data_IF_918842305866
#
_entry.id   IF_918842305866
#
_cell.length_a   1.000
_cell.length_b   1.000
_cell.length_c   1.000
_cell.angle_alpha   90.00
_cell.angle_beta   90.00
_cell.angle_gamma   90.00
#
_symmetry.space_group_name_H-M   'P 1'
#
loop_
_entity.id
_entity.type
_entity.pdbx_description
1 polymer ?
#
# COMPACT_ATOMS: atom_id res chain seq x y z
N UNK A 1 -5.59 -90.99 -17.74
CA UNK A 1 -4.22 -90.28 -17.87
C UNK A 1 -5.13 -88.89 -17.48
N UNK A 2 -4.89 -87.58 -16.93
CA UNK A 2 -4.83 -86.48 -16.85
C UNK A 2 -3.79 -85.65 -17.15
N UNK A 3 -4.65 -84.98 -17.84
CA UNK A 3 -3.80 -83.39 -18.56
C UNK A 3 -2.76 -82.62 -17.15
N UNK A 4 -1.92 -82.45 -17.85
CA UNK A 4 -0.60 -81.92 -16.96
C UNK A 4 -1.24 -79.83 -17.30
N UNK A 5 -1.49 -79.10 -16.24
CA UNK A 5 -1.33 -77.65 -16.42
C UNK A 5 -0.06 -76.86 -16.14
N UNK A 6 0.11 -76.22 -17.76
CA UNK A 6 1.49 -75.60 -16.97
C UNK A 6 1.01 -73.71 -16.26
N UNK A 7 2.34 -73.49 -15.90
CA UNK A 7 1.89 -72.72 -14.96
C UNK A 7 1.71 -71.28 -15.82
N UNK A 8 0.62 -70.50 -14.80
CA UNK A 8 0.15 -69.28 -15.68
C UNK A 8 1.39 -68.37 -14.83
N UNK A 9 1.35 -67.39 -15.92
CA UNK A 9 2.22 -66.07 -15.73
C UNK A 9 1.44 -64.98 -15.20
N UNK A 10 2.09 -64.36 -14.04
CA UNK A 10 1.45 -63.60 -13.82
C UNK A 10 2.04 -62.43 -14.63
N UNK A 11 1.01 -60.96 -15.01
CA UNK A 11 1.77 -60.05 -16.07
C UNK A 11 2.32 -58.84 -14.46
N UNK A 12 3.29 -58.71 -14.64
CA UNK A 12 4.54 -57.62 -14.36
C UNK A 12 3.71 -56.06 -14.19
N UNK A 13 3.66 -55.46 -13.31
CA UNK A 13 2.87 -54.29 -13.49
C UNK A 13 3.72 -53.17 -14.63
N UNK A 14 3.87 -52.49 -15.17
CA UNK A 14 4.33 -51.24 -16.04
C UNK A 14 4.45 -50.19 -15.68
N UNK A 15 6.04 -50.16 -15.42
CA UNK A 15 6.47 -48.73 -14.51
C UNK A 15 5.72 -47.55 -15.08
N UNK A 16 4.97 -46.55 -14.72
CA UNK A 16 4.77 -45.16 -14.95
C UNK A 16 5.40 -44.36 -15.20
N UNK A 17 5.66 -43.49 -16.22
CA UNK A 17 6.67 -42.59 -16.37
C UNK A 17 6.48 -41.52 -15.36
N UNK A 18 8.03 -41.68 -14.48
CA UNK A 18 8.02 -39.94 -13.97
C UNK A 18 8.31 -38.66 -14.96
N UNK A 19 7.21 -38.17 -14.67
CA UNK A 19 7.11 -37.00 -15.41
C UNK A 19 8.28 -36.00 -14.39
N UNK A 20 9.43 -35.98 -15.60
CA UNK A 20 10.12 -34.81 -14.79
C UNK A 20 9.62 -33.47 -14.27
N UNK A 21 9.97 -33.38 -13.81
CA UNK A 21 9.18 -31.92 -13.25
C UNK A 21 10.22 -30.51 -14.40
N UNK A 22 9.10 -29.67 -14.80
CA UNK A 22 9.91 -28.64 -15.32
C UNK A 22 10.54 -27.88 -14.57
N UNK A 23 11.88 -27.41 -14.59
CA UNK A 23 12.42 -26.31 -14.32
C UNK A 23 11.61 -25.63 -13.91
N UNK A 24 11.92 -24.82 -12.34
CA UNK A 24 11.28 -23.91 -11.48
C UNK A 24 11.82 -22.34 -12.25
N UNK A 25 11.13 -21.59 -13.17
CA UNK A 25 11.94 -20.42 -13.58
C UNK A 25 12.67 -19.73 -12.49
N UNK A 26 13.75 -19.53 -12.85
CA UNK A 26 14.80 -18.48 -11.94
C UNK A 26 14.22 -17.54 -11.55
N UNK A 27 14.10 -16.70 -10.38
CA UNK A 27 13.30 -15.80 -9.98
C UNK A 27 13.53 -14.67 -10.86
N UNK A 28 12.96 -14.05 -12.01
CA UNK A 28 13.78 -12.96 -12.74
C UNK A 28 13.65 -11.91 -12.00
N UNK A 29 14.51 -11.07 -12.21
CA UNK A 29 15.08 -10.27 -10.96
C UNK A 29 13.95 -9.33 -11.04
N UNK A 30 13.65 -8.95 -9.87
CA UNK A 30 12.26 -8.33 -9.36
C UNK A 30 12.25 -6.81 -10.12
N UNK A 31 11.64 -6.52 -10.96
CA UNK A 31 11.54 -4.78 -11.42
C UNK A 31 11.55 -3.79 -10.64
N UNK A 32 11.91 -2.83 -11.17
CA UNK A 32 12.23 -1.55 -10.64
C UNK A 32 11.03 -1.08 -9.85
N UNK A 33 10.48 -0.79 -9.09
CA UNK A 33 9.57 0.19 -8.41
C UNK A 33 9.20 1.41 -8.66
N UNK A 34 8.42 1.65 -9.99
CA UNK A 34 8.31 3.21 -10.01
C UNK A 34 6.98 3.59 -10.37
N UNK A 35 6.60 3.73 -9.27
CA UNK A 35 5.16 4.38 -8.62
C UNK A 35 4.42 5.69 -8.04
N UNK A 36 3.63 5.64 -8.41
CA UNK A 36 2.54 7.00 -8.48
C UNK A 36 1.31 6.64 -7.12
N UNK A 37 1.62 7.44 -5.92
CA UNK A 37 0.30 7.54 -5.31
C UNK A 37 -0.71 8.16 -5.75
N UNK A 38 -2.55 7.41 -5.88
CA UNK A 38 -3.39 8.28 -6.53
C UNK A 38 -4.68 7.91 -5.23
N UNK A 39 -4.70 9.15 -4.16
CA UNK A 39 -5.02 8.79 -2.61
C UNK A 39 -6.30 9.46 -3.28
N UNK A 40 -7.12 9.31 -2.22
CA UNK A 40 -8.85 9.82 -1.46
C UNK A 40 -8.99 11.49 -2.18
N UNK A 41 -7.82 11.88 -2.01
CA UNK A 41 -7.90 13.57 -2.58
C UNK A 41 -7.97 13.33 -3.94
N UNK A 42 -7.54 13.04 -4.89
CA UNK A 42 -7.81 12.81 -6.17
C UNK A 42 -9.28 12.48 -6.09
N UNK A 43 -9.83 11.72 -5.99
CA UNK A 43 -11.09 11.02 -6.18
C UNK A 43 -12.26 11.93 -5.40
N UNK A 44 -11.88 12.88 -4.78
CA UNK A 44 -12.74 14.10 -4.57
C UNK A 44 -12.82 15.12 -5.42
N UNK A 45 -12.12 15.10 -6.65
CA UNK A 45 -12.37 15.73 -7.54
C UNK A 45 -12.60 15.26 -9.00
N UNK A 46 -12.76 14.11 -9.38
CA UNK A 46 -12.80 13.32 -10.05
C UNK A 46 -14.58 13.15 -10.68
N UNK A 47 -15.14 12.89 -11.71
CA UNK A 47 -16.36 12.95 -11.62
C UNK A 47 -16.99 11.39 -11.78
N UNK A 48 -17.53 11.75 -10.83
CA UNK A 48 -18.60 10.36 -10.49
C UNK A 48 -20.18 10.42 -11.14
N UNK A 49 -20.70 11.16 -11.79
CA UNK A 49 -21.69 11.40 -12.67
C UNK A 49 -22.24 10.23 -13.09
N UNK A 50 -21.23 9.43 -14.20
CA UNK A 50 -21.63 8.09 -14.73
C UNK A 50 -20.08 7.78 -14.93
N UNK A 51 -20.35 5.86 -15.51
CA UNK A 51 -19.34 5.62 -15.56
C UNK A 51 -18.22 5.86 -16.54
N UNK A 52 -18.63 6.50 -17.81
CA UNK A 52 -17.95 7.41 -18.72
C UNK A 52 -17.44 8.51 -18.40
N UNK A 53 -17.73 9.34 -17.47
CA UNK A 53 -17.27 10.53 -17.21
C UNK A 53 -16.19 10.14 -16.07
N UNK A 54 -16.53 9.03 -15.30
CA UNK A 54 -15.00 8.82 -14.48
C UNK A 54 -14.06 8.15 -15.43
N UNK A 55 -14.63 7.25 -15.82
CA UNK A 55 -13.40 6.48 -16.83
C UNK A 55 -12.94 7.30 -17.60
N UNK A 56 -13.20 8.38 -18.63
CA UNK A 56 -12.83 9.45 -19.12
C UNK A 56 -11.09 10.25 -17.90
N UNK A 57 -11.74 10.29 -16.56
CA UNK A 57 -11.03 11.15 -15.64
C UNK A 57 -10.22 10.10 -15.23
N UNK A 58 -10.16 8.82 -14.93
CA UNK A 58 -9.45 7.69 -14.50
C UNK A 58 -7.96 7.59 -15.79
N UNK A 59 -8.46 7.14 -16.86
CA UNK A 59 -7.47 6.85 -18.31
C UNK A 59 -6.68 8.27 -18.44
N UNK A 60 -7.39 9.94 -18.09
CA UNK A 60 -6.08 10.83 -17.82
C UNK A 60 -5.01 10.49 -17.16
N UNK A 61 -5.52 10.33 -15.57
CA UNK A 61 -4.88 10.31 -14.53
C UNK A 61 -3.74 8.48 -14.72
N UNK A 62 -4.37 7.49 -15.57
CA UNK A 62 -3.48 6.62 -16.00
C UNK A 62 -2.65 7.07 -16.82
N UNK A 63 -2.96 7.48 -18.16
CA UNK A 63 -2.11 7.97 -19.03
C UNK A 63 -1.03 8.93 -18.83
N UNK A 64 -1.18 9.64 -17.64
CA UNK A 64 -0.32 10.79 -16.93
C UNK A 64 0.89 10.09 -16.12
N UNK A 65 0.37 9.12 -15.50
CA UNK A 65 0.93 8.11 -14.61
C UNK A 65 2.08 7.22 -15.56
N UNK A 66 1.70 6.55 -16.34
CA UNK A 66 2.48 6.07 -17.90
C UNK A 66 3.54 6.86 -18.16
N UNK A 67 3.13 8.09 -18.77
CA UNK A 67 4.13 8.82 -19.23
C UNK A 67 4.96 9.54 -18.55
N UNK A 68 5.09 9.43 -17.34
CA UNK A 68 6.35 9.63 -16.77
C UNK A 68 7.38 8.62 -17.05
N UNK A 69 7.30 7.66 -16.99
CA UNK A 69 7.69 6.23 -16.82
C UNK A 69 7.64 5.10 -15.85
N UNK A 70 6.43 5.68 -15.29
CA UNK A 70 5.91 4.90 -14.22
C UNK A 70 5.25 3.41 -14.18
N UNK A 71 5.54 2.43 -13.73
CA UNK A 71 4.90 1.15 -13.82
C UNK A 71 3.78 0.65 -13.05
N UNK A 72 3.89 1.25 -11.70
CA UNK A 72 2.99 0.92 -10.94
C UNK A 72 1.94 2.29 -10.22
N UNK A 73 0.96 2.40 -10.08
CA UNK A 73 -0.48 2.64 -9.50
C UNK A 73 -0.76 2.21 -8.09
N UNK A 74 -0.41 2.79 -7.23
CA UNK A 74 -1.28 2.75 -5.83
C UNK A 74 -2.57 3.42 -5.80
N UNK A 75 -3.70 2.96 -6.09
CA UNK A 75 -4.97 3.74 -5.88
C UNK A 75 -5.81 3.44 -4.81
N UNK A 76 -6.04 4.15 -4.04
CA UNK A 76 -6.51 4.66 -2.53
C UNK A 76 -8.05 4.25 -2.56
N UNK A 77 -8.46 2.85 -2.54
CA UNK A 77 -9.79 2.20 -2.78
C UNK A 77 -10.68 2.11 -1.75
N UNK A 78 -9.92 2.12 -0.61
CA UNK A 78 -10.51 2.60 0.35
C UNK A 78 -10.01 3.00 1.91
N UNK A 79 -10.31 4.36 2.07
CA UNK A 79 -9.89 4.91 2.79
C UNK A 79 -9.84 5.20 3.85
N UNK A 80 -11.37 4.96 4.02
CA UNK A 80 -12.39 4.69 5.59
C UNK A 80 -13.00 3.85 5.50
N UNK A 81 -14.04 3.56 6.33
CA UNK A 81 -15.00 2.09 6.54
C UNK A 81 -15.79 2.06 5.12
N UNK A 82 -15.42 2.61 3.97
CA UNK A 82 -15.80 2.31 2.61
C UNK A 82 -15.22 2.33 1.42
N UNK A 83 -16.04 1.69 0.47
CA UNK A 83 -14.78 1.06 -0.65
C UNK A 83 -15.35 2.17 -1.94
N UNK A 84 -14.54 1.81 -3.11
CA UNK A 84 -14.62 2.39 -4.28
C UNK A 84 -15.25 1.38 -5.00
N UNK A 85 -15.71 0.19 -4.78
CA UNK A 85 -15.89 -0.84 -5.34
C UNK A 85 -17.52 -1.95 -4.19
N UNK A 86 -17.95 -2.40 -5.07
CA UNK A 86 -19.20 -3.45 -4.64
C UNK A 86 -18.61 -4.48 -3.76
N UNK A 87 -18.97 -4.32 -2.20
CA UNK A 87 -18.40 -5.09 -1.51
C UNK A 87 -19.42 -5.82 -0.41
N UNK A 88 -19.07 -6.79 -0.39
CA UNK A 88 -20.04 -7.58 1.02
C UNK A 88 -19.39 -7.03 2.65
N UNK A 89 -18.63 -6.82 2.82
CA UNK A 89 -18.00 -5.60 4.26
C UNK A 89 -17.59 -4.74 4.08
N UNK A 90 -17.85 -3.62 3.10
CA UNK A 90 -17.99 -2.59 3.27
C UNK A 90 -18.88 -1.69 2.49
N UNK A 91 -19.61 -0.83 3.14
CA UNK A 91 -20.66 0.26 1.68
C UNK A 91 -19.79 0.40 1.28
N UNK A 92 -20.48 1.22 -0.46
CA UNK A 92 -20.16 2.12 -1.21
C UNK A 92 -19.35 3.10 -0.58
N UNK A 93 -17.91 4.05 -0.96
CA UNK A 93 -17.78 5.17 -0.53
C UNK A 93 -18.50 6.28 -1.06
N UNK A 94 -18.37 7.27 0.31
CA UNK A 94 -19.02 8.34 0.20
C UNK A 94 -18.70 9.60 -1.18
N UNK A 95 -17.37 9.02 -1.25
CA UNK A 95 -16.25 9.75 -2.27
C UNK A 95 -17.33 9.66 -3.64
N UNK A 96 -17.76 8.42 -3.67
CA UNK A 96 -18.40 8.14 -5.58
C UNK A 96 -20.27 9.45 -5.84
N UNK A 97 -20.62 9.34 -4.30
CA UNK A 97 -22.03 9.86 -4.64
C UNK A 97 -21.82 11.33 -3.63
N UNK A 98 -21.27 11.54 -2.68
CA UNK A 98 -21.57 11.96 -1.19
C UNK A 98 -21.94 11.34 -0.11
N UNK A 99 -22.56 10.25 -0.45
CA UNK A 99 -23.22 9.56 0.69
C UNK A 99 -22.69 8.43 0.90
N UNK A 100 -22.24 7.43 1.99
CA UNK A 100 -21.54 6.39 2.59
C UNK A 100 -22.97 5.69 1.76
N UNK A 101 -22.54 4.19 1.29
CA UNK A 101 -23.47 3.32 1.19
C UNK A 101 -24.36 3.70 0.28
N UNK A 102 -24.77 4.73 -1.03
CA UNK A 102 -25.45 5.49 -1.66
C UNK A 102 -24.51 4.28 -3.30
N UNK A 103 -24.87 3.30 -3.80
CA UNK A 103 -24.22 2.95 -5.03
C UNK A 103 -24.37 4.19 -6.65
N UNK A 104 -23.03 4.46 -7.25
CA UNK A 104 -22.76 5.15 -7.99
C UNK A 104 -23.55 4.90 -9.31
N UNK A 105 -23.87 3.54 -9.39
CA UNK A 105 -24.56 2.42 -10.74
C UNK A 105 -23.64 2.11 -11.51
N UNK A 106 -22.13 2.07 -11.17
CA UNK A 106 -20.97 1.66 -11.59
C UNK A 106 -20.06 0.91 -11.13
N UNK A 107 -19.12 0.38 -11.02
CA UNK A 107 -17.91 -0.56 -10.49
C UNK A 107 -17.00 0.48 -10.86
N UNK A 108 -16.34 1.24 -9.51
CA UNK A 108 -15.13 2.37 -10.29
C UNK A 108 -14.08 1.53 -9.71
N UNK A 109 -13.64 0.64 -8.89
CA UNK A 109 -12.55 -0.21 -9.08
C UNK A 109 -12.63 -1.20 -10.56
N UNK A 110 -13.57 -1.79 -10.76
CA UNK A 110 -13.15 -1.98 -12.71
C UNK A 110 -12.73 -1.26 -13.41
N UNK A 111 -13.11 -0.16 -13.44
CA UNK A 111 -12.74 0.89 -14.57
C UNK A 111 -11.54 1.24 -13.75
N UNK A 112 -11.32 1.34 -12.42
CA UNK A 112 -9.47 1.69 -12.48
C UNK A 112 -8.92 0.77 -13.14
N UNK A 113 -9.19 -0.64 -12.63
CA UNK A 113 -8.03 -2.19 -13.28
C UNK A 113 -8.25 -1.86 -14.47
N UNK A 114 -9.38 -1.68 -15.78
CA UNK A 114 -9.07 -1.80 -16.85
C UNK A 114 -8.21 -0.47 -17.31
N UNK A 115 -8.47 0.73 -17.19
CA UNK A 115 -7.62 1.85 -17.44
C UNK A 115 -6.30 1.94 -16.80
N UNK A 116 -5.93 1.42 -15.92
CA UNK A 116 -4.47 1.25 -15.89
C UNK A 116 -3.98 0.33 -16.56
N UNK A 117 -4.42 -1.06 -16.48
CA UNK A 117 -3.82 -2.53 -17.48
C UNK A 117 -3.52 -1.81 -19.67
N UNK A 118 -4.71 -0.65 -19.61
CA UNK A 118 -4.59 -0.60 -20.99
C UNK A 118 -2.94 0.84 -21.16
N UNK A 119 -2.64 1.16 -20.48
CA UNK A 119 -1.75 1.83 -20.05
C UNK A 119 -0.21 1.12 -19.62
N UNK A 120 -0.40 -0.31 -19.44
CA UNK A 120 0.61 -1.18 -19.10
C UNK A 120 1.11 -0.91 -17.61
N UNK A 121 0.37 0.02 -17.00
CA UNK A 121 0.60 -0.32 -15.27
C UNK A 121 -0.30 -1.28 -14.71
N UNK A 122 0.68 -1.91 -13.52
CA UNK A 122 0.42 -2.47 -12.28
C UNK A 122 -0.57 -1.73 -11.47
N UNK A 123 -1.63 -2.13 -11.17
CA UNK A 123 -2.40 -1.50 -10.00
C UNK A 123 -2.99 -1.79 -8.65
N UNK A 124 -2.38 -1.15 -7.98
CA UNK A 124 -2.25 -2.50 -6.37
C UNK A 124 -3.38 -1.10 -5.35
N UNK A 125 -4.08 -2.32 -4.80
CA UNK A 125 -5.20 -1.61 -4.36
C UNK A 125 -4.97 -1.10 -2.94
N UNK A 126 -4.88 0.49 -3.10
CA UNK A 126 -4.41 0.92 -1.71
C UNK A 126 -5.71 1.22 -0.34
N UNK A 127 -5.56 0.69 0.59
CA UNK A 127 -5.99 0.06 1.94
C UNK A 127 -5.80 1.04 2.91
N UNK A 128 -6.77 1.39 3.60
CA UNK A 128 -6.40 1.75 5.54
C UNK A 128 -7.11 0.88 6.37
N UNK A 129 -6.01 0.23 6.99
CA UNK A 129 -7.05 -1.18 7.22
C UNK A 129 -7.79 -0.57 8.54
N UNK A 130 -7.66 -0.15 9.84
CA UNK A 130 -7.99 0.26 10.67
C UNK A 130 -9.01 1.45 10.49
N UNK A 131 -8.88 2.31 9.62
CA UNK A 131 -9.45 3.99 9.72
C UNK A 131 -11.00 3.57 9.26
N UNK A 132 -12.12 3.92 10.11
CA UNK A 132 -14.00 4.02 9.90
C UNK A 132 -14.46 5.48 9.15
N UNK A 133 -13.88 6.21 10.34
CA UNK A 133 -13.88 8.00 10.14
C UNK A 133 -12.87 8.59 10.55
N UNK A 134 -12.44 9.96 10.20
CA UNK A 134 -11.48 10.70 10.97
C UNK A 134 -11.89 11.94 10.56
N UNK A 135 -11.85 12.66 11.38
CA UNK A 135 -11.88 14.23 11.31
C UNK A 135 -13.41 14.63 10.76
N UNK A 136 -14.62 14.12 11.27
CA UNK A 136 -16.19 14.02 10.68
C UNK A 136 -15.84 13.91 8.92
N UNK A 137 -15.35 12.68 8.44
CA UNK A 137 -15.20 12.16 7.22
C UNK A 137 -15.32 10.46 6.98
N UNK A 138 -16.12 9.99 6.80
CA UNK A 138 -17.84 10.42 6.10
C UNK A 138 -18.48 10.87 7.45
N UNK A 139 -19.16 12.44 6.53
CA UNK A 139 -20.16 13.08 7.77
C UNK A 139 -21.14 11.89 8.26
N UNK A 140 -21.51 11.21 7.73
CA UNK A 140 -22.81 10.07 8.37
C UNK A 140 -22.47 8.98 7.99
N UNK A 141 -22.73 7.99 8.94
CA UNK A 141 -22.23 6.44 8.60
C UNK A 141 -24.08 5.84 8.18
N UNK A 142 -23.89 5.20 6.99
CA UNK A 142 -24.44 4.43 6.93
C UNK A 142 -25.19 3.19 7.46
N UNK A 143 -26.16 2.52 7.74
CA UNK A 143 -26.58 1.38 8.29
C UNK A 143 -25.90 0.28 7.89
N UNK A 144 -24.96 -0.04 6.73
CA UNK A 144 -24.10 -1.30 6.23
C UNK A 144 -22.63 -0.80 6.62
N UNK A 145 -22.57 0.63 7.30
CA UNK A 145 -20.96 0.55 7.92
C UNK A 145 -20.65 -0.70 9.24
N UNK A 146 -19.66 -1.08 8.95
CA UNK A 146 -18.77 -1.87 9.95
C UNK A 146 -18.64 -1.31 11.37
N UNK A 147 -19.02 0.09 11.45
CA UNK A 147 -18.92 1.03 12.76
C UNK A 147 -20.29 0.42 13.27
N UNK A 148 -21.20 0.78 12.59
CA UNK A 148 -22.82 0.13 13.12
C UNK A 148 -23.26 -1.07 13.14
N UNK A 149 -22.58 -1.91 12.38
CA UNK A 149 -22.81 -3.56 12.58
C UNK A 149 -22.28 -4.05 13.29
N UNK A 150 -20.83 -3.92 14.30
CA UNK A 150 -20.29 -3.89 14.93
C UNK A 150 -19.58 -3.19 16.16
N UNK A 151 -20.54 -2.56 16.81
CA UNK A 151 -20.09 -1.59 17.42
C UNK A 151 -18.84 -2.49 18.54
N UNK A 152 -18.94 -3.21 19.18
CA UNK A 152 -17.99 -4.03 19.19
C UNK A 152 -16.34 -3.89 18.92
N UNK A 153 -16.34 -3.75 17.67
CA UNK A 153 -15.32 -3.63 17.04
C UNK A 153 -14.37 -2.47 16.77
N UNK A 154 -14.94 -1.72 17.07
CA UNK A 154 -14.70 -0.08 17.41
C UNK A 154 -14.41 0.67 18.78
N UNK A 155 -13.24 1.53 18.33
CA UNK A 155 -12.00 1.90 18.84
C UNK A 155 -12.60 3.19 18.64
N UNK A 156 -12.42 4.52 19.80
CA UNK A 156 -12.84 5.89 19.14
C UNK A 156 -11.69 6.76 19.56
N UNK A 157 -10.87 7.61 19.19
CA UNK A 157 -10.21 8.83 19.55
C UNK A 157 -10.79 9.99 19.31
N UNK A 158 -10.54 11.10 19.70
CA UNK A 158 -10.94 12.34 20.08
C UNK A 158 -11.52 12.96 18.29
N UNK A 159 -10.74 12.54 17.66
CA UNK A 159 -11.05 12.56 16.01
C UNK A 159 -11.58 12.01 15.24
N UNK A 160 -12.04 10.31 15.55
CA UNK A 160 -12.54 9.59 14.75
C UNK A 160 -12.77 8.26 15.36
N UNK A 161 -12.89 7.09 13.92
CA UNK A 161 -13.61 5.75 14.40
C UNK A 161 -12.49 5.06 13.96
N UNK A 162 -11.87 3.65 14.53
CA UNK A 162 -11.53 2.66 13.63
C UNK A 162 -11.71 1.09 14.40
N UNK A 163 -11.31 0.42 13.74
CA UNK A 163 -11.38 -0.83 14.32
C UNK A 163 -10.37 -1.08 15.07
N UNK A 164 -10.80 -2.35 16.17
CA UNK A 164 -9.57 -2.48 17.13
C UNK A 164 -8.83 -3.77 16.54
N UNK A 165 -7.82 -3.07 16.32
CA UNK A 165 -6.32 -3.84 15.81
C UNK A 165 -5.97 -5.00 17.02
N UNK A 166 -6.44 -5.15 18.31
CA UNK A 166 -6.04 -6.24 18.93
C UNK A 166 -7.49 -7.10 18.32
N UNK A 167 -8.30 -7.41 18.10
CA UNK A 167 -9.56 -7.83 17.93
C UNK A 167 -9.29 -8.85 16.29
N UNK A 168 -9.16 -10.08 17.36
CA UNK A 168 -8.72 -11.35 15.96
C UNK A 168 -9.68 -11.31 15.17
N UNK A 169 -11.25 -11.04 15.62
CA UNK A 169 -12.33 -10.81 14.28
C UNK A 169 -12.21 -9.83 13.55
N UNK A 170 -11.68 -8.99 13.96
CA UNK A 170 -11.49 -7.55 13.03
C UNK A 170 -10.32 -7.86 11.82
N UNK A 171 -9.10 -8.63 12.90
CA UNK A 171 -8.17 -9.22 11.99
C UNK A 171 -8.40 -10.23 10.40
N UNK A 172 -9.36 -10.92 11.24
CA UNK A 172 -9.90 -11.92 10.03
C UNK A 172 -11.04 -11.20 9.09
N UNK A 173 -11.54 -10.12 9.57
CA UNK A 173 -12.48 -9.24 8.23
C UNK A 173 -11.91 -8.79 7.37
N UNK A 174 -10.87 -8.27 7.85
CA UNK A 174 -9.86 -7.32 7.04
C UNK A 174 -9.34 -8.54 5.99
N UNK A 175 -9.11 -9.46 6.61
CA UNK A 175 -8.41 -10.65 6.18
C UNK A 175 -8.94 -11.22 4.89
N UNK A 176 -10.43 -11.55 4.85
CA UNK A 176 -11.87 -12.04 4.47
C UNK A 176 -12.41 -10.55 3.04
N UNK A 177 -11.98 -9.75 3.74
CA UNK A 177 -12.32 -8.04 2.58
C UNK A 177 -11.03 -7.83 1.70
N UNK A 178 -9.94 -8.59 1.58
CA UNK A 178 -8.65 -8.60 0.65
C UNK A 178 -9.01 -9.89 -0.06
N UNK A 179 -9.89 -10.74 0.69
CA UNK A 179 -9.59 -12.18 -0.20
C UNK A 179 -10.92 -12.14 -1.39
N UNK A 180 -12.44 -10.94 -0.84
CA UNK A 180 -13.16 -10.54 -1.87
C UNK A 180 -12.30 -9.98 -2.60
N UNK A 181 -11.12 -8.90 -2.63
CA UNK A 181 -10.97 -7.99 -3.54
C UNK A 181 -10.25 -9.02 -4.68
N UNK A 182 -9.22 -9.87 -4.19
CA UNK A 182 -8.74 -10.63 -5.33
C UNK A 182 -9.13 -11.52 -6.09
N UNK A 183 -10.51 -12.28 -5.33
CA UNK A 183 -11.44 -12.93 -6.09
C UNK A 183 -11.87 -12.29 -7.51
N UNK A 184 -12.68 -10.98 -6.96
CA UNK A 184 -13.36 -10.01 -7.90
C UNK A 184 -12.69 -9.12 -9.17
N UNK A 185 -11.63 -9.01 -8.60
CA UNK A 185 -10.76 -7.79 -9.44
C UNK A 185 -9.43 -8.74 -9.73
N UNK A 186 -9.25 -8.31 -11.02
CA UNK A 186 -7.39 -8.44 -11.96
C UNK A 186 -6.50 -7.22 -11.00
N UNK A 187 -6.81 -7.06 -9.80
CA UNK A 187 -5.47 -6.10 -9.04
C UNK A 187 -4.34 -7.14 -9.43
N UNK A 188 -3.22 -6.24 -9.44
CA UNK A 188 -2.24 -6.78 -9.11
C UNK A 188 -1.15 -7.22 -7.77
N UNK A 189 -1.87 -6.28 -7.01
CA UNK A 189 -1.36 -5.82 -5.63
C UNK A 189 -2.45 -5.34 -4.66
N UNK A 190 -2.06 -5.78 -2.93
CA UNK A 190 -2.52 -4.84 -2.04
C UNK A 190 -1.47 -4.27 -1.71
N UNK A 191 -2.12 -2.57 -1.10
CA UNK A 191 -1.09 -1.85 -0.55
C UNK A 191 -1.85 -1.15 1.01
N UNK A 192 -0.77 -0.82 1.67
CA UNK A 192 -1.21 -0.35 2.84
C UNK A 192 -0.55 0.65 3.14
N UNK A 193 -0.75 2.22 3.73
CA UNK A 193 0.29 2.74 4.39
C UNK A 193 0.38 2.98 5.66
N UNK A 194 1.26 3.48 6.38
CA UNK A 194 1.53 4.13 7.54
C UNK A 194 0.22 3.89 8.32
N UNK A 195 -1.11 4.06 8.12
CA UNK A 195 -2.41 4.12 9.38
C UNK A 195 -2.57 3.07 9.96
N UNK A 196 -1.93 2.44 10.99
CA UNK A 196 -1.83 1.24 12.01
C UNK A 196 -2.72 1.39 12.83
N UNK A 197 -2.15 1.96 13.92
CA UNK A 197 -2.43 2.75 15.50
C UNK A 197 -2.96 4.03 15.11
N UNK A 198 -4.08 4.84 15.30
CA UNK A 198 -4.18 6.19 15.50
C UNK A 198 -3.58 6.98 16.47
N UNK A 199 -3.32 6.73 17.56
CA UNK A 199 -2.96 7.16 18.48
C UNK A 199 -1.50 6.34 19.45
N UNK A 200 -0.84 6.64 20.52
CA UNK A 200 0.11 6.44 20.90
C UNK A 200 -1.00 6.35 22.51
N UNK A 201 -1.93 6.93 22.70
CA UNK A 201 -2.46 6.98 23.74
C UNK A 201 -3.16 6.06 24.39
N UNK A 202 -2.49 5.70 25.88
CA UNK A 202 -2.19 4.13 26.59
C UNK A 202 -3.74 3.77 26.83
N UNK A 203 -4.79 4.81 26.88
CA UNK A 203 -6.60 4.51 26.96
C UNK A 203 -7.16 4.09 25.62
N UNK A 204 -6.48 4.16 24.66
CA UNK A 204 -7.35 3.34 23.43
C UNK A 204 -7.71 1.95 22.92
N UNK A 205 -7.05 1.54 24.01
CA UNK A 205 -7.32 -0.17 23.96
C UNK A 205 -7.00 -0.71 24.98
N UNK A 206 -6.25 -0.19 25.94
CA UNK A 206 -6.95 -0.39 27.17
C UNK A 206 -7.76 -1.73 28.14
N UNK A 207 -8.88 -1.80 27.55
CA UNK A 207 -9.75 -2.30 27.74
C UNK A 207 -9.37 -4.15 27.12
N UNK A 208 -8.83 -3.72 25.89
CA UNK A 208 -8.58 -4.39 25.41
C UNK A 208 -7.12 -5.49 25.26
N UNK A 209 -6.27 -4.76 25.85
CA UNK A 209 -5.13 -5.23 26.44
C UNK A 209 -4.93 -6.30 27.74
N UNK A 210 -6.00 -5.62 28.87
CA UNK A 210 -6.21 -5.73 29.89
C UNK A 210 -7.11 -7.48 29.72
N UNK A 211 -8.07 -7.28 29.08
CA UNK A 211 -8.79 -8.93 28.48
C UNK A 211 -7.99 -9.41 28.14
N UNK A 212 -6.69 -9.42 27.20
CA UNK A 212 -5.82 -10.20 26.30
C UNK A 212 -5.11 -10.84 27.75
N UNK A 213 -5.25 -10.79 28.58
CA UNK A 213 -4.15 -11.50 29.84
C UNK A 213 -2.66 -11.42 29.42
N UNK A 214 -2.33 -10.44 28.75
CA UNK A 214 -0.99 -10.06 28.02
C UNK A 214 0.41 -9.72 29.25
N UNK A 215 1.32 -10.52 29.20
CA UNK A 215 2.53 -10.13 30.24
C UNK A 215 3.96 -8.98 29.72
N UNK A 216 3.07 -9.16 28.06
CA UNK A 216 4.33 -8.02 27.63
C UNK A 216 4.17 -6.43 27.77
N UNK A 217 4.78 -5.60 27.23
CA UNK A 217 4.53 -4.29 27.41
C UNK A 217 3.58 -3.85 26.47
N UNK A 218 2.95 -2.87 26.62
CA UNK A 218 1.86 -2.75 25.92
C UNK A 218 2.19 -2.01 24.32
N UNK A 219 3.17 -1.37 23.87
CA UNK A 219 3.78 -1.42 22.93
C UNK A 219 3.77 -2.51 22.40
N UNK A 220 5.08 -3.38 23.19
CA UNK A 220 5.07 -4.64 21.94
C UNK A 220 3.60 -5.76 22.00
N UNK A 221 2.86 -5.64 22.63
CA UNK A 221 1.77 -6.20 22.41
C UNK A 221 0.92 -5.52 21.09
N UNK A 222 0.62 -4.39 21.27
CA UNK A 222 0.01 -3.75 19.98
C UNK A 222 1.15 -4.18 18.79
N UNK A 223 2.59 -3.77 18.79
CA UNK A 223 3.09 -4.17 17.88
C UNK A 223 3.16 -5.81 17.22
N UNK A 224 2.78 -6.76 18.20
CA UNK A 224 2.28 -8.27 17.88
C UNK A 224 0.92 -8.23 17.17
N UNK A 225 -0.42 -7.35 17.91
CA UNK A 225 -1.86 -7.02 17.01
C UNK A 225 -1.11 -6.62 15.36
N UNK A 226 -0.69 -5.80 15.13
CA UNK A 226 -0.02 -5.35 13.94
C UNK A 226 0.57 -6.11 12.82
N UNK A 227 1.41 -7.23 13.71
CA UNK A 227 2.25 -8.25 12.81
C UNK A 227 1.05 -9.42 12.91
N UNK A 228 0.36 -9.52 13.40
CA UNK A 228 -0.89 -10.70 13.42
C UNK A 228 -1.75 -10.20 12.26
N UNK A 229 -1.65 -9.05 11.91
CA UNK A 229 -2.79 -8.19 11.02
C UNK A 229 -1.89 -8.66 9.61
N UNK A 230 -0.93 -7.74 9.55
CA UNK A 230 0.14 -7.99 8.36
C UNK A 230 0.55 -10.06 8.13
N UNK A 231 0.71 -10.86 8.77
CA UNK A 231 0.55 -11.70 8.21
C UNK A 231 -0.73 -12.67 7.93
N UNK A 232 -1.97 -11.92 8.38
CA UNK A 232 -3.31 -12.57 7.92
C UNK A 232 -3.39 -12.18 6.13
N UNK A 233 -3.49 -10.45 6.21
CA UNK A 233 -3.42 -10.47 5.08
C UNK A 233 -2.80 -10.77 3.85
N UNK A 234 -1.27 -10.48 4.38
CA UNK A 234 0.02 -11.66 3.31
C UNK A 234 -0.68 -12.53 2.94
N UNK A 235 -0.84 -13.35 3.96
CA UNK A 235 -1.77 -14.86 3.56
C UNK A 235 -2.96 -15.25 2.34
N UNK A 236 -3.97 -13.92 2.79
CA UNK A 236 -4.93 -14.25 2.01
C UNK A 236 -4.67 -13.20 0.92
N UNK A 237 -3.81 -12.43 0.19
CA UNK A 237 -3.35 -12.08 -0.99
C UNK A 237 -2.87 -13.00 -1.69
N UNK A 238 -1.79 -13.37 -0.67
CA UNK A 238 -0.88 -14.92 -1.35
C UNK A 238 -1.53 -15.86 -2.50
N UNK A 239 -3.09 -16.43 -1.47
CA UNK A 239 -3.39 -17.58 -1.91
C UNK A 239 -4.18 -17.39 -3.48
N UNK A 240 -4.35 -16.23 -3.94
CA UNK A 240 -4.79 -15.46 -5.23
C UNK A 240 -3.42 -15.24 -6.00
N UNK A 241 -2.06 -15.45 -5.77
CA UNK A 241 -0.42 -14.47 -6.17
C UNK A 241 -0.97 -13.39 -6.28
N UNK A 242 -1.37 -12.61 -5.44
CA UNK A 242 -1.24 -10.83 -5.82
C UNK A 242 -0.58 -10.45 -4.77
N UNK A 243 0.50 -9.19 -5.10
CA UNK A 243 1.52 -9.03 -3.74
C UNK A 243 0.68 -8.64 -3.10
N UNK A 244 1.41 -8.40 -1.99
CA UNK A 244 1.49 -7.31 -1.19
C UNK A 244 2.13 -6.66 0.10
N UNK A 245 2.49 -5.43 0.13
CA UNK A 245 3.09 -4.62 0.02
C UNK A 245 2.57 -3.04 0.91
N UNK A 246 3.53 -2.40 1.93
CA UNK A 246 3.61 -1.35 3.28
C UNK A 246 4.33 -0.49 2.58
N UNK A 247 3.72 0.95 3.00
CA UNK A 247 4.59 2.02 3.19
C UNK A 247 4.35 2.63 4.40
N UNK A 248 4.86 2.35 5.12
CA UNK A 248 5.67 2.55 6.52
C UNK A 248 6.30 4.11 6.72
N UNK A 249 6.17 4.81 7.88
CA UNK A 249 6.77 5.92 8.19
C UNK A 249 8.19 5.80 7.85
N UNK A 250 8.63 7.01 7.74
CA UNK A 250 9.95 7.09 7.00
C UNK A 250 11.37 7.16 8.12
N UNK A 251 10.97 6.90 9.20
CA UNK A 251 11.67 6.56 10.23
C UNK A 251 11.46 5.35 10.88
N UNK A 252 12.44 4.73 11.34
CA UNK A 252 12.33 3.64 12.16
C UNK A 252 11.56 3.88 13.53
N UNK A 253 12.31 5.06 14.09
CA UNK A 253 11.64 4.92 15.50
C UNK A 253 10.00 5.37 15.17
N UNK A 254 9.57 6.28 14.35
CA UNK A 254 8.34 6.89 14.06
C UNK A 254 7.29 5.39 13.54
N UNK A 255 7.92 4.30 12.90
CA UNK A 255 7.27 3.02 12.49
C UNK A 255 7.06 2.36 13.82
N UNK A 256 7.80 2.29 14.60
CA UNK A 256 7.76 1.42 15.84
C UNK A 256 6.97 2.18 16.77
N UNK A 257 7.59 2.83 17.26
CA UNK A 257 7.04 4.08 18.37
C UNK A 257 5.95 4.81 18.25
N UNK A 258 5.55 5.28 16.87
CA UNK A 258 4.26 6.03 16.48
C UNK A 258 3.39 5.45 15.94
N UNK A 259 3.40 4.19 15.31
CA UNK A 259 2.43 3.66 14.61
C UNK A 259 2.10 1.36 15.07
N UNK A 260 3.61 1.65 15.64
CA UNK A 260 3.56 0.13 16.15
C UNK A 260 3.53 -0.87 15.06
N UNK A 261 4.12 -0.05 13.79
CA UNK A 261 4.28 -1.18 12.99
C UNK A 261 6.31 -1.68 13.05
N UNK A 262 6.18 -2.98 13.03
CA UNK A 262 7.50 -3.72 13.20
C UNK A 262 8.44 -3.70 12.16
N UNK A 263 8.44 -3.10 11.25
CA UNK A 263 8.96 -2.56 9.62
C UNK A 263 10.29 -3.45 9.61
N UNK A 264 10.91 -3.55 10.79
CA UNK A 264 12.56 -4.65 10.58
C UNK A 264 12.33 -5.69 10.51
N UNK A 265 11.58 -6.32 11.43
CA UNK A 265 10.43 -7.50 11.14
C UNK A 265 10.25 -7.79 9.98
N UNK A 266 9.08 -7.17 8.82
CA UNK A 266 9.06 -7.44 7.96
C UNK A 266 9.85 -7.55 6.96
N UNK A 267 10.96 -6.58 6.86
CA UNK A 267 11.87 -6.71 5.88
C UNK A 267 12.99 -8.22 6.45
N UNK A 268 13.09 -8.43 7.79
CA UNK A 268 13.68 -9.78 7.85
C UNK A 268 13.29 -11.20 7.66
N UNK A 269 11.81 -11.16 7.91
CA UNK A 269 11.43 -11.94 8.03
C UNK A 269 10.29 -12.60 6.92
N UNK A 270 9.97 -13.66 6.06
CA UNK A 270 9.23 -13.69 4.54
C UNK A 270 7.59 -13.74 5.58
N UNK A 271 6.51 -13.57 4.87
CA UNK A 271 5.38 -13.85 5.17
C UNK A 271 4.52 -12.66 6.18
N UNK A 272 5.32 -11.22 5.67
CA UNK A 272 4.41 -9.90 6.12
C UNK A 272 4.34 -8.90 5.18
N UNK A 273 5.32 -9.03 3.94
CA UNK A 273 5.16 -8.10 2.69
C UNK A 273 6.13 -9.02 1.27
N UNK A 274 6.18 -8.43 0.33
CA UNK A 274 6.53 -8.41 -0.74
C UNK A 274 7.55 -7.44 -1.16
N UNK A 275 7.01 -6.34 -0.65
CA UNK A 275 7.65 -5.05 -0.45
C UNK A 275 7.33 -3.64 0.74
N UNK A 276 8.06 -3.06 0.78
CA UNK A 276 8.28 -1.89 2.10
C UNK A 276 8.82 -0.59 1.20
N UNK A 277 8.38 0.31 1.42
CA UNK A 277 8.35 1.75 0.71
C UNK A 277 7.92 2.82 1.61
N UNK A 278 9.35 2.57 2.85
CA UNK A 278 9.23 3.63 4.29
C UNK A 278 9.18 5.35 2.87
N UNK A 279 8.08 6.13 3.58
CA UNK A 279 8.07 7.17 3.55
C UNK A 279 9.01 8.41 3.37
N UNK A 280 9.81 8.93 2.83
CA UNK A 280 11.60 9.64 3.05
C UNK A 280 10.65 10.69 2.35
N UNK A 281 9.90 11.67 3.25
CA UNK A 281 9.58 12.64 2.48
C UNK A 281 9.95 13.90 2.68
N UNK A 282 11.68 13.91 2.97
CA UNK A 282 12.86 15.22 2.96
C UNK A 282 13.87 15.00 1.84
N UNK A 283 14.30 16.35 1.87
CA UNK A 283 15.44 16.49 0.54
C UNK A 283 16.62 15.83 1.29
N UNK A 284 17.41 15.14 0.19
CA UNK A 284 18.88 15.05 0.07
C UNK A 284 19.68 16.06 0.94
N UNK A 285 19.54 16.82 1.23
CA UNK A 285 19.96 18.17 1.95
C UNK A 285 19.45 18.96 3.17
N UNK A 286 18.41 17.85 3.57
CA UNK A 286 17.54 18.39 4.67
C UNK A 286 18.44 18.33 5.84
N UNK A 287 18.25 19.47 6.74
CA UNK A 287 18.55 19.76 7.55
C UNK A 287 17.60 20.40 8.73
N UNK A 288 17.84 20.18 10.46
CA UNK A 288 16.69 20.92 10.61
C UNK A 288 17.78 21.53 12.44
N UNK A 289 18.06 22.32 12.76
CA UNK A 289 18.66 22.86 13.98
C UNK A 289 20.18 22.70 13.84
N UNK A 290 20.67 22.34 12.46
CA UNK A 290 22.04 21.65 12.21
C UNK A 290 22.00 20.33 11.83
N UNK A 291 21.07 19.83 12.21
CA UNK A 291 21.34 17.71 12.10
C UNK A 291 20.45 17.65 11.06
N UNK A 292 21.03 16.59 10.34
CA UNK A 292 20.75 15.97 8.72
C UNK A 292 20.28 14.60 9.51
N UNK A 293 19.69 14.48 9.99
CA UNK A 293 19.58 13.11 10.96
C UNK A 293 17.99 12.54 9.98
N UNK A 294 17.52 13.64 9.53
CA UNK A 294 16.12 13.22 8.79
C UNK A 294 16.50 13.13 7.13
N UNK A 295 17.74 13.87 6.69
CA UNK A 295 17.51 13.53 5.12
C UNK A 295 17.97 12.45 4.44
N UNK A 296 17.13 12.37 3.30
CA UNK A 296 16.89 11.50 2.46
C UNK A 296 17.72 10.37 2.42
N UNK A 297 19.15 10.86 2.10
CA UNK A 297 20.12 9.85 2.22
C UNK A 297 20.83 9.46 3.35
N UNK A 298 20.79 9.66 4.31
CA UNK A 298 20.90 9.04 5.66
C UNK A 298 20.19 8.06 6.44
N UNK A 299 18.14 8.49 5.86
CA UNK A 299 17.60 7.67 6.33
C UNK A 299 17.42 6.51 4.99
N UNK A 300 17.74 6.61 3.60
CA UNK A 300 17.61 5.53 3.33
C UNK A 300 18.99 4.48 3.31
N UNK A 301 19.71 5.10 3.71
CA UNK A 301 21.40 4.29 4.20
C UNK A 301 20.72 3.86 5.41
N UNK A 302 20.23 3.70 6.95
CA UNK A 302 19.79 3.40 7.76
C UNK A 302 18.40 2.16 7.41
N UNK A 303 17.69 2.32 6.51
CA UNK A 303 17.02 1.30 6.23
C UNK A 303 17.66 0.42 5.26
N UNK A 304 18.27 0.63 4.12
CA UNK A 304 19.24 0.10 3.35
C UNK A 304 20.37 -1.07 4.25
N UNK A 305 20.55 -1.10 5.80
CA UNK A 305 21.55 -1.55 6.24
C UNK A 305 21.02 -2.40 7.10
N UNK A 306 19.40 -2.42 7.13
CA UNK A 306 19.00 -3.33 7.96
C UNK A 306 18.68 -4.92 6.99
N UNK A 307 18.85 -6.23 8.10
CA UNK A 307 18.50 -7.62 7.62
C UNK A 307 17.20 -7.75 6.72
N UNK A 308 17.17 -8.08 5.27
CA UNK A 308 16.62 -7.71 4.37
C UNK A 308 16.47 -9.55 3.46
N UNK A 309 15.39 -10.30 3.96
CA UNK A 309 15.07 -11.50 3.16
C UNK A 309 14.87 -11.00 1.46
N UNK A 310 15.78 -12.25 0.56
CA UNK A 310 16.00 -11.38 -0.61
C UNK A 310 14.73 -11.17 -1.65
N UNK A 311 13.09 -11.71 -1.06
CA UNK A 311 12.01 -11.75 -1.34
C UNK A 311 11.19 -10.54 -1.09
N UNK A 312 11.90 -10.06 -0.26
CA UNK A 312 11.41 -7.76 0.40
C UNK A 312 12.16 -7.36 -0.84
N UNK A 313 11.41 -6.91 -1.61
CA UNK A 313 11.73 -5.29 -2.11
C UNK A 313 11.67 -4.18 -1.20
N UNK A 314 12.90 -3.13 -1.48
CA UNK A 314 13.02 -2.08 -0.24
C UNK A 314 12.98 -0.95 -1.51
N UNK A 315 12.32 0.26 -1.53
CA UNK A 315 11.84 0.65 -1.87
C UNK A 315 11.53 2.14 -1.63
N UNK A 316 11.47 3.48 -1.93
CA UNK A 316 11.23 4.51 -0.96
C UNK A 316 10.21 5.86 -1.40
N UNK A 317 9.31 6.33 -0.67
CA UNK A 317 8.51 7.08 -0.67
C UNK A 317 9.57 8.76 -1.29
N UNK A 318 8.97 9.02 -2.12
CA UNK A 318 9.10 10.50 -2.61
C UNK A 318 8.08 11.71 -2.25
N UNK A 319 7.87 12.66 -1.14
CA UNK A 319 7.16 13.97 -1.06
C UNK A 319 7.42 14.97 -2.36
N UNK A 320 6.06 14.41 -3.53
CA UNK A 320 5.73 15.34 -4.61
C UNK A 320 5.38 16.62 -4.36
N UNK A 321 4.67 16.17 -3.02
CA UNK A 321 3.87 17.83 -2.15
C UNK A 321 5.30 18.85 -1.70
N UNK A 322 6.19 18.33 -1.93
CA UNK A 322 7.40 19.53 -1.42
C UNK A 322 8.11 20.28 -2.71
N UNK A 323 7.50 20.20 -4.23
CA UNK A 323 7.69 21.02 -4.92
C UNK A 323 7.71 22.25 -4.35
N UNK A 324 8.28 23.32 -4.74
CA UNK A 324 8.17 24.73 -4.43
C UNK A 324 8.05 25.32 -2.84
N UNK A 325 7.79 24.23 -1.91
CA UNK A 325 7.09 24.44 -0.73
C UNK A 325 8.49 24.35 0.30
N UNK A 326 9.27 23.37 -0.24
CA UNK A 326 10.40 22.69 0.65
C UNK A 326 9.31 21.97 1.73
N UNK A 327 10.74 21.42 2.24
CA UNK A 327 10.58 20.38 3.55
C UNK A 327 10.47 20.98 4.90
N UNK A 328 10.21 22.28 4.96
CA UNK A 328 10.74 22.93 6.54
C UNK A 328 11.74 22.42 7.20
N UNK A 329 13.00 22.37 6.36
CA UNK A 329 14.15 22.72 6.94
C UNK A 329 15.19 24.10 6.86
N UNK A 330 16.34 23.56 7.55
CA UNK A 330 17.50 24.99 7.68
C UNK A 330 17.37 25.64 5.94
N UNK A 331 17.46 24.53 5.21
CA UNK A 331 17.89 25.07 3.68
C UNK A 331 16.38 25.17 2.96
N UNK A 332 15.33 25.11 3.31
CA UNK A 332 13.74 25.01 2.81
C UNK A 332 14.01 26.86 2.48
N UNK A 333 13.39 26.88 0.90
CA UNK A 333 13.00 28.11 0.41
C UNK A 333 13.52 28.29 -0.94
N UNK A 334 13.40 29.42 -1.77
CA UNK A 334 13.52 29.97 -3.18
C UNK A 334 15.51 29.71 -3.14
N UNK A 335 15.60 28.59 -4.24
CA UNK A 335 17.11 28.39 -4.47
C UNK A 335 17.50 27.13 -3.96
N UNK A 336 16.61 25.98 -3.18
CA UNK A 336 16.82 25.07 -2.59
C UNK A 336 16.72 24.29 -3.42
N UNK A 337 17.02 22.30 -3.32
CA UNK A 337 16.25 21.24 -3.82
C UNK A 337 15.49 21.65 -4.69
N UNK A 338 14.47 21.69 -3.26
CA UNK A 338 12.50 21.58 -3.69
C UNK A 338 12.26 23.07 -5.06
N UNK A 339 13.05 23.73 -5.06
CA UNK A 339 12.58 24.89 -6.18
C UNK A 339 13.51 25.04 -7.50
N UNK A 340 14.59 23.74 -7.89
CA UNK A 340 15.43 23.64 -9.04
C UNK A 340 14.34 22.65 -10.45
N UNK A 341 13.20 22.34 -10.16
CA UNK A 341 12.53 21.45 -10.84
C UNK A 341 13.23 20.10 -11.07
N UNK A 342 13.78 19.48 -10.78
CA UNK A 342 14.40 18.33 -10.96
C UNK A 342 15.22 17.70 -9.40
N UNK A 343 14.24 17.55 -8.38
CA UNK A 343 14.06 17.67 -7.11
C UNK A 343 14.15 15.88 -6.71
N UNK A 344 13.00 15.29 -7.22
CA UNK A 344 12.65 14.05 -7.24
C UNK A 344 13.52 13.11 -8.26
N UNK A 345 13.80 13.75 -9.44
CA UNK A 345 14.32 13.12 -10.49
C UNK A 345 15.63 12.70 -9.62
N UNK A 346 16.36 13.74 -9.05
CA UNK A 346 17.92 13.49 -8.67
C UNK A 346 17.45 12.81 -7.41
N UNK A 347 16.48 12.72 -6.21
CA UNK A 347 16.54 11.69 -4.87
C UNK A 347 16.39 10.15 -6.31
N UNK A 348 15.32 9.99 -6.66
CA UNK A 348 15.43 8.67 -7.28
C UNK A 348 16.76 8.18 -8.20
N UNK A 349 17.52 8.78 -8.91
CA UNK A 349 18.92 8.16 -8.83
C UNK A 349 19.41 7.90 -7.75
N UNK A 350 19.42 8.88 -7.01
CA UNK A 350 20.19 8.65 -5.63
C UNK A 350 20.22 7.39 -4.90
N UNK A 351 18.78 7.12 -5.14
CA UNK A 351 18.26 5.85 -4.33
C UNK A 351 18.86 4.74 -5.14
N UNK A 352 18.60 4.74 -6.83
CA UNK A 352 19.05 3.92 -7.68
C UNK A 352 20.43 3.79 -7.46
N UNK A 353 21.49 4.39 -7.04
CA UNK A 353 22.90 4.12 -6.81
C UNK A 353 23.15 3.43 -5.52
N UNK A 354 22.04 3.83 -4.26
CA UNK A 354 22.58 3.28 -3.13
C UNK A 354 21.88 1.72 -3.17
N UNK A 355 21.07 1.22 -4.24
CA UNK A 355 20.69 -0.39 -4.12
C UNK A 355 19.62 -0.32 -3.49
N UNK A 356 18.76 0.54 -4.06
CA UNK A 356 17.30 0.94 -4.17
C UNK A 356 16.52 0.06 -4.76
N UNK A 357 15.27 -0.51 -4.38
CA UNK A 357 14.24 -1.48 -5.51
C UNK A 357 13.54 -0.30 -6.15
N UNK A 358 13.80 0.73 -6.00
CA UNK A 358 12.61 2.17 -6.96
C UNK A 358 12.71 3.35 -5.51
N UNK A 359 11.18 3.87 -6.42
CA UNK A 359 10.72 5.10 -5.98
C UNK A 359 9.54 5.38 -6.26
N UNK A 360 8.75 5.37 -5.78
CA UNK A 360 7.23 6.00 -5.18
C UNK A 360 6.89 7.90 -5.20
N UNK A 361 6.09 7.76 -5.64
CA UNK A 361 5.70 9.86 -6.08
C UNK A 361 4.45 9.60 -4.97
N UNK A 362 4.65 10.64 -4.12
CA UNK A 362 3.14 10.98 -3.10
C UNK A 362 3.22 12.40 -3.50
N UNK A 363 2.08 12.85 -4.31
CA UNK A 363 1.28 12.32 -4.75
C UNK A 363 0.87 12.89 -6.19
N UNK A 364 -0.08 12.24 -7.09
CA UNK A 364 -0.07 12.42 -8.32
C UNK A 364 -0.77 13.60 -8.57
N UNK A 365 -1.83 14.66 -7.67
CA UNK A 365 -1.60 16.17 -7.92
C UNK A 365 -0.69 17.22 -8.30
N UNK A 366 0.25 16.71 -7.33
CA UNK A 366 1.31 18.05 -6.66
C UNK A 366 2.20 17.58 -8.27
N UNK A 367 1.86 16.32 -8.93
CA UNK A 367 2.77 16.77 -10.24
C UNK A 367 1.88 17.15 -11.53
N UNK A 368 0.44 16.40 -11.71
CA UNK A 368 -0.30 16.87 -12.96
C UNK A 368 -1.13 18.23 -12.32
N UNK A 369 -1.73 18.01 -11.12
CA UNK A 369 -2.31 19.93 -10.87
C UNK A 369 -1.82 20.60 -10.02
N UNK A 370 -0.98 20.58 -9.92
CA UNK A 370 0.09 21.25 -9.21
C UNK A 370 -0.40 23.14 -9.54
N UNK A 371 -1.52 23.83 -9.09
CA UNK A 371 -1.43 24.96 -8.92
C UNK A 371 -0.78 26.21 -8.24
N UNK A 372 -0.07 25.75 -7.70
CA UNK A 372 0.78 26.51 -6.56
C UNK A 372 2.27 27.01 -7.32
N UNK A 373 2.69 25.71 -8.33
CA UNK A 373 4.29 25.88 -8.67
C UNK A 373 3.83 25.20 -9.79
N UNK A 374 3.13 25.25 -11.00
CA UNK A 374 2.67 24.57 -12.25
C UNK A 374 4.32 24.11 -12.63
N UNK A 375 4.73 25.52 -13.31
CA UNK A 375 6.43 25.40 -14.15
C UNK A 375 7.30 24.43 -13.30
N UNK A 376 7.39 24.09 -11.87
CA UNK A 376 8.47 23.51 -11.39
C UNK A 376 8.03 22.13 -11.55
N UNK A 377 6.48 21.81 -11.43
CA UNK A 377 5.88 20.36 -11.52
C UNK A 377 6.19 19.99 -12.64
N UNK A 378 5.86 20.96 -14.15
CA UNK A 378 6.26 20.36 -15.32
C UNK A 378 7.43 20.08 -15.47
N UNK A 379 8.63 20.90 -15.08
CA UNK A 379 10.18 20.52 -15.11
C UNK A 379 10.56 19.19 -14.23
N UNK A 380 10.24 18.69 -12.97
CA UNK A 380 10.08 17.62 -12.09
C UNK A 380 9.61 16.63 -13.36
N UNK A 381 8.60 16.94 -14.26
CA UNK A 381 7.70 15.49 -14.57
C UNK A 381 8.74 15.40 -15.80
N UNK A 382 9.50 16.39 -16.30
CA UNK A 382 10.36 16.22 -17.56
C UNK A 382 11.87 15.43 -17.29
N UNK A 383 11.99 15.81 -16.08
CA UNK A 383 13.35 15.31 -15.62
C UNK A 383 13.42 13.83 -14.94
N UNK A 384 12.12 13.44 -14.44
CA UNK A 384 11.38 12.14 -14.15
C UNK A 384 11.70 11.30 -15.60
N UNK A 385 10.94 11.79 -16.23
CA UNK A 385 10.94 11.20 -17.75
C UNK A 385 12.30 10.96 -18.35
N UNK A 386 13.21 11.19 -18.05
CA UNK A 386 14.53 10.89 -18.43
C UNK A 386 15.43 9.91 -17.47
N UNK A 387 15.13 9.52 -16.08
CA UNK A 387 15.36 8.62 -15.28
C UNK A 387 14.53 7.78 -15.39
N UNK A 388 13.12 7.34 -15.75
CA UNK A 388 12.11 6.62 -15.27
C UNK A 388 11.90 6.37 -17.06
N UNK A 389 12.16 6.28 -18.04
CA UNK A 389 11.49 6.55 -19.46
C UNK A 389 12.42 5.71 -20.28
#
# INVERSE_FOLDING_TARGET
MPAVLGPSTTPQPSASPVLSAAPTPSPAAAQEIRAVWVSFLEWQHTDFSSESAFRADAAAIMQNIASLGANTVFAHVRPFGDALYPSRYFPFSHLCTGTQGQDPGFDPLAVLVETAHAQGLTLEAWINPYRLQANGTPAELCAQSPALLHPNWVKHTATGLYLDPASIKVQQYLADSIRELCTNYAIDGIHFDDYFYPTTAPDFDADSYAASGSTISLADWRRQNVNDLMRACYAAAHAFNVRFGVSPQGTLTGCRDGQYSDAALWLAKPGYCDYLIPQLYWGLNYRKNGSDALSLGRLAAEWLSLPRTESVQLAFGLGAYRIGDGDEGDTSGPGTEWCTGHALATQATTLRSLGSSGAALYRYAFLFANTLYPTLAEQEIAALREVWG
#
